data_IF_142544198470
#
_entry.id   IF_142544198470
#
_cell.length_a   1.000
_cell.length_b   1.000
_cell.length_c   1.000
_cell.angle_alpha   90.00
_cell.angle_beta   90.00
_cell.angle_gamma   90.00
#
_symmetry.space_group_name_H-M   'P 1'
#
loop_
_entity.id
_entity.type
_entity.pdbx_description
1 polymer ?
#
# COMPACT_ATOMS: atom_id res chain seq x y z
N UNK A 1 -3.90 -12.64 -15.46
CA UNK A 1 -3.67 -11.14 -15.32
C UNK A 1 -2.92 -10.92 -16.74
N UNK A 2 -3.32 -10.48 -18.00
CA UNK A 2 -2.46 -10.65 -18.91
C UNK A 2 -1.35 -9.42 -18.83
N UNK A 3 -0.40 -9.39 -19.34
CA UNK A 3 1.04 -9.26 -19.08
C UNK A 3 1.29 -7.76 -19.71
N UNK A 4 0.90 -7.37 -20.07
CA UNK A 4 0.52 -5.78 -20.88
C UNK A 4 0.03 -4.69 -19.24
N UNK A 5 -1.03 -5.42 -18.45
CA UNK A 5 -1.53 -4.74 -17.61
C UNK A 5 -0.87 -4.85 -16.54
N UNK A 6 0.07 -5.96 -15.74
CA UNK A 6 1.01 -6.11 -15.13
C UNK A 6 2.42 -4.89 -15.47
N UNK A 7 2.85 -4.97 -16.60
CA UNK A 7 4.02 -3.90 -16.99
C UNK A 7 3.69 -2.70 -16.32
N UNK A 8 1.99 -2.51 -16.70
CA UNK A 8 1.61 -0.91 -16.55
C UNK A 8 1.60 -0.85 -14.94
N UNK A 9 1.62 -1.84 -14.44
CA UNK A 9 0.96 -1.74 -12.61
C UNK A 9 2.39 -1.54 -11.87
N UNK A 10 3.50 -2.16 -12.39
CA UNK A 10 4.53 -1.93 -12.00
C UNK A 10 5.70 -1.06 -12.52
N UNK A 11 5.33 -0.04 -13.30
CA UNK A 11 5.52 0.87 -13.86
C UNK A 11 4.89 1.63 -13.09
N UNK A 12 4.09 2.13 -12.55
CA UNK A 12 3.18 2.84 -11.97
C UNK A 12 3.35 2.74 -10.37
N UNK A 13 4.14 1.17 -10.05
CA UNK A 13 4.63 1.19 -8.70
C UNK A 13 6.39 2.03 -8.53
N UNK A 14 6.87 1.36 -9.50
CA UNK A 14 8.59 2.16 -9.58
C UNK A 14 8.17 4.24 -9.57
N UNK A 15 7.36 4.41 -10.04
CA UNK A 15 7.06 5.92 -10.18
C UNK A 15 6.33 6.21 -8.85
N UNK A 16 5.71 5.53 -7.49
CA UNK A 16 5.53 5.83 -6.09
C UNK A 16 6.07 5.12 -5.45
N UNK A 17 7.36 4.74 -5.78
CA UNK A 17 8.24 4.32 -5.17
C UNK A 17 9.74 5.55 -5.11
N UNK A 18 9.56 5.90 -5.97
CA UNK A 18 10.47 7.23 -6.70
C UNK A 18 9.71 8.36 -5.93
N UNK A 19 8.79 8.93 -6.07
CA UNK A 19 8.47 9.95 -5.57
C UNK A 19 8.43 9.75 -4.24
N UNK A 20 7.99 8.89 -3.21
CA UNK A 20 7.76 8.78 -2.01
C UNK A 20 8.88 8.51 -1.03
N UNK A 21 10.11 8.37 -1.65
CA UNK A 21 11.93 8.42 -1.37
C UNK A 21 12.24 9.78 -1.86
N UNK A 22 12.08 10.73 -3.01
CA UNK A 22 12.58 11.83 -3.04
C UNK A 22 11.95 12.91 -2.32
N UNK A 23 10.44 13.14 -2.42
CA UNK A 23 9.41 14.22 -2.52
C UNK A 23 9.02 14.27 -1.06
N UNK A 24 8.52 12.80 -0.58
CA UNK A 24 7.70 12.77 0.63
C UNK A 24 6.19 13.51 0.86
N UNK A 25 6.07 13.86 -0.68
CA UNK A 25 4.85 14.29 -0.83
C UNK A 25 4.48 13.56 -1.97
N UNK A 26 3.57 12.42 -1.85
CA UNK A 26 3.03 11.64 -2.44
C UNK A 26 1.93 12.74 -3.19
N UNK A 27 2.14 13.21 -4.61
CA UNK A 27 1.39 13.92 -5.68
C UNK A 27 -0.14 13.32 -5.53
N UNK A 28 -1.35 13.61 -5.21
CA UNK A 28 -2.47 12.86 -5.47
C UNK A 28 -2.86 11.90 -6.27
N UNK A 29 -2.09 12.90 -7.43
CA UNK A 29 -2.47 11.94 -9.02
C UNK A 29 -1.48 10.80 -9.03
N UNK A 30 -0.78 10.26 -8.42
CA UNK A 30 -0.30 8.90 -8.65
C UNK A 30 -1.15 7.61 -8.12
N UNK A 31 -1.37 7.94 -6.05
CA UNK A 31 -2.51 6.90 -6.31
C UNK A 31 -3.64 6.87 -6.81
N UNK A 32 -4.30 7.74 -7.61
CA UNK A 32 -5.25 7.30 -8.50
C UNK A 32 -4.89 6.62 -9.73
N UNK A 33 -4.19 7.10 -10.20
CA UNK A 33 -3.32 6.50 -11.37
C UNK A 33 -3.24 4.80 -11.12
N UNK A 34 -2.65 4.48 -9.97
CA UNK A 34 -2.68 2.98 -9.22
C UNK A 34 -4.31 2.69 -8.79
N UNK A 35 -5.02 2.99 -8.87
CA UNK A 35 -6.05 2.45 -8.17
C UNK A 35 -7.20 2.46 -9.46
N UNK A 36 -6.65 3.21 -10.91
CA UNK A 36 -7.06 2.96 -12.46
C UNK A 36 -6.23 2.00 -12.51
N UNK A 37 -5.44 2.03 -12.22
CA UNK A 37 -4.30 0.47 -13.52
C UNK A 37 -5.13 -0.38 -12.58
N UNK A 38 -5.22 -0.84 -11.14
CA UNK A 38 -5.88 -1.59 -9.68
C UNK A 38 -7.55 -2.09 -10.92
N UNK A 39 -8.32 -1.16 -11.24
CA UNK A 39 -9.85 -1.51 -11.18
C UNK A 39 -9.40 -2.09 -13.04
N UNK A 40 -8.63 -1.60 -14.05
CA UNK A 40 -8.55 -2.39 -14.71
C UNK A 40 -7.65 -4.56 -15.10
N UNK A 41 -6.90 -3.98 -14.30
CA UNK A 41 -6.22 -5.32 -14.51
C UNK A 41 -7.86 -6.40 -13.64
N UNK A 42 -8.03 -5.91 -12.87
CA UNK A 42 -9.49 -6.48 -12.00
C UNK A 42 -10.10 -6.93 -12.90
N UNK A 43 -10.67 -5.77 -14.14
CA UNK A 43 -12.17 -6.15 -14.55
C UNK A 43 -11.72 -7.01 -16.14
N UNK A 44 -10.42 -6.73 -16.28
CA UNK A 44 -9.88 -8.06 -17.30
C UNK A 44 -9.57 -9.39 -17.07
N UNK A 45 -9.49 -9.44 -15.44
CA UNK A 45 -9.26 -10.57 -14.67
C UNK A 45 -10.55 -11.70 -14.27
N UNK A 46 -11.76 -10.93 -14.55
CA UNK A 46 -12.94 -11.24 -14.50
C UNK A 46 -13.26 -11.64 -12.64
N UNK A 47 -12.23 -11.31 -11.72
CA UNK A 47 -12.47 -11.62 -9.79
C UNK A 47 -12.83 -10.63 -9.09
N UNK A 48 -13.44 -9.37 -10.10
CA UNK A 48 -14.01 -7.77 -10.00
C UNK A 48 -15.09 -8.54 -8.59
N UNK A 49 -14.61 -8.81 -7.34
CA UNK A 49 -16.03 -8.51 -6.17
C UNK A 49 -16.02 -7.19 -5.62
N UNK A 50 -16.90 -6.56 -5.81
CA UNK A 50 -17.31 -5.30 -5.01
C UNK A 50 -17.04 -5.59 -3.38
N UNK A 51 -17.84 -6.54 -2.95
CA UNK A 51 -17.86 -6.96 -1.71
C UNK A 51 -16.05 -7.04 -1.28
N UNK A 52 -14.91 -7.64 -2.02
CA UNK A 52 -14.00 -7.70 -1.63
C UNK A 52 -13.48 -6.19 -1.43
N UNK A 53 -13.29 -5.25 -2.36
CA UNK A 53 -12.98 -3.87 -2.62
C UNK A 53 -13.47 -3.69 -1.22
N UNK A 54 -15.07 -3.61 -1.03
CA UNK A 54 -15.51 -3.37 0.30
C UNK A 54 -15.08 -3.08 1.28
N UNK A 55 -14.70 -4.44 2.00
CA UNK A 55 -14.64 -5.03 2.94
C UNK A 55 -12.97 -4.50 2.85
N UNK A 56 -12.17 -4.49 2.12
CA UNK A 56 -10.93 -4.03 2.09
C UNK A 56 -10.69 -2.56 2.80
N UNK A 57 -11.48 -1.15 2.15
CA UNK A 57 -11.84 -0.71 2.63
C UNK A 57 -12.37 -0.29 4.10
N UNK A 58 -13.08 -0.74 4.50
CA UNK A 58 -13.74 -1.26 5.75
C UNK A 58 -12.51 -1.35 6.72
N UNK A 59 -11.60 -2.17 6.40
CA UNK A 59 -10.55 -2.53 7.03
C UNK A 59 -9.26 -1.49 7.38
N UNK A 60 -9.28 -1.28 6.36
CA UNK A 60 -8.21 0.28 6.48
C UNK A 60 -8.84 1.27 7.32
N UNK A 61 -10.35 1.81 6.84
CA UNK A 61 -11.08 2.44 7.52
C UNK A 61 -10.57 2.34 8.91
N UNK A 62 -11.05 0.76 9.95
CA UNK A 62 -11.37 0.53 11.10
C UNK A 62 -9.78 0.57 11.91
N UNK A 63 -8.97 0.21 10.82
CA UNK A 63 -7.60 0.32 11.59
C UNK A 63 -7.19 1.84 11.89
N UNK A 64 -7.50 2.85 10.51
CA UNK A 64 -6.85 3.95 11.06
C UNK A 64 -8.02 4.64 12.18
N UNK A 65 -8.92 4.73 12.37
CA UNK A 65 -9.79 4.61 13.46
C UNK A 65 -9.48 4.22 14.75
N UNK A 66 -8.72 3.12 15.07
CA UNK A 66 -8.36 1.97 15.86
C UNK A 66 -7.21 2.94 16.47
N UNK A 67 -6.42 3.63 15.38
CA UNK A 67 -5.24 3.98 15.80
C UNK A 67 -5.56 5.64 15.94
N UNK A 68 -6.18 5.91 15.65
CA UNK A 68 -6.84 7.40 15.89
C UNK A 68 -7.37 7.56 17.77
N UNK A 69 -7.93 6.76 17.73
CA UNK A 69 -8.46 6.60 19.00
C UNK A 69 -7.42 6.04 20.07
N UNK A 70 -6.49 5.21 19.94
CA UNK A 70 -5.07 5.03 20.26
C UNK A 70 -4.37 6.08 20.78
N UNK A 71 -3.53 6.92 19.73
CA UNK A 71 -3.48 7.99 20.05
C UNK A 71 -4.09 9.35 20.89
N UNK A 72 -4.99 9.41 20.33
CA UNK A 72 -6.15 10.15 21.15
C UNK A 72 -6.27 10.15 22.75
N UNK A 73 -6.13 8.71 22.83
CA UNK A 73 -6.17 7.94 24.30
C UNK A 73 -4.81 8.34 25.17
N UNK A 74 -3.82 7.59 24.21
CA UNK A 74 -2.39 8.61 24.64
C UNK A 74 -1.91 9.72 25.09
N UNK A 75 -2.12 11.02 24.20
CA UNK A 75 -1.43 11.93 23.93
C UNK A 75 -2.78 12.99 24.63
N UNK A 76 -4.27 12.63 25.23
CA UNK A 76 -4.82 13.09 25.90
C UNK A 76 -5.71 14.67 25.01
N UNK A 77 -5.41 14.50 24.07
CA UNK A 77 -5.75 15.18 22.49
C UNK A 77 -5.82 15.17 21.56
N UNK A 78 -7.70 15.93 20.93
CA UNK A 78 -7.58 14.59 19.52
C UNK A 78 -6.50 15.03 18.55
N UNK A 79 -5.91 13.82 18.30
CA UNK A 79 -5.10 14.05 17.35
C UNK A 79 -5.77 13.05 15.84
N UNK A 80 -5.17 13.50 14.66
CA UNK A 80 -5.31 12.87 13.61
C UNK A 80 -4.27 12.42 13.19
N UNK A 81 -4.08 10.75 13.11
CA UNK A 81 -3.05 10.08 12.72
C UNK A 81 -2.70 10.03 11.54
N UNK A 82 -3.44 10.69 10.44
CA UNK A 82 -3.30 11.05 9.36
C UNK A 82 -1.95 12.36 9.15
N UNK A 83 -2.27 13.24 9.37
CA UNK A 83 -1.02 14.82 9.71
C UNK A 83 -0.31 14.32 10.42
N UNK A 84 -0.11 13.80 11.54
CA UNK A 84 0.93 13.83 12.46
C UNK A 84 2.03 12.33 11.95
N UNK A 85 1.49 11.54 11.58
CA UNK A 85 2.68 10.28 12.09
C UNK A 85 2.27 9.06 10.63
N UNK A 86 1.35 8.69 9.75
CA UNK A 86 0.88 8.01 8.55
C UNK A 86 1.11 8.80 7.15
N UNK A 87 0.64 10.65 7.12
CA UNK A 87 0.81 11.08 5.76
C UNK A 87 -0.14 10.34 5.07
N UNK A 88 -0.68 11.62 4.11
CA UNK A 88 -2.41 11.26 2.79
C UNK A 88 -1.74 10.33 2.19
N UNK A 89 -0.38 10.58 1.85
CA UNK A 89 0.11 9.64 0.62
C UNK A 89 -0.07 8.06 1.07
N UNK A 90 0.14 7.80 2.30
CA UNK A 90 0.21 6.25 2.58
C UNK A 90 -1.10 5.25 2.21
N UNK A 91 -2.19 6.09 3.06
CA UNK A 91 -3.48 6.18 3.07
C UNK A 91 -3.97 6.31 1.97
N UNK A 92 -3.82 6.94 0.68
CA UNK A 92 -4.34 6.84 -0.61
C UNK A 92 -3.42 5.64 -1.49
N UNK A 93 -2.32 5.45 -1.43
CA UNK A 93 -1.92 4.02 -1.79
C UNK A 93 -2.29 2.80 -1.22
N UNK A 94 -2.96 2.22 0.29
CA UNK A 94 -3.50 1.24 0.90
C UNK A 94 -5.05 1.40 -0.14
N UNK A 95 -5.68 2.33 -0.31
CA UNK A 95 -6.97 2.17 -0.82
C UNK A 95 -6.64 2.13 -1.93
N UNK A 96 -5.64 2.50 -2.86
CA UNK A 96 -5.64 2.19 -4.46
C UNK A 96 -5.00 0.83 -5.12
N UNK A 97 -4.58 0.39 -3.72
CA UNK A 97 -4.19 -1.67 -4.29
C UNK A 97 -5.55 -2.29 -3.86
N UNK A 98 -6.28 -1.67 -2.87
CA UNK A 98 -7.80 -3.06 -2.30
C UNK A 98 -8.03 -3.61 -3.60
N UNK A 99 -8.25 -3.12 -4.95
CA UNK A 99 -8.57 -3.43 -5.67
C UNK A 99 -8.09 -4.80 -6.43
N UNK A 100 -6.19 -4.70 -5.91
CA UNK A 100 -6.02 -5.98 -6.60
C UNK A 100 -5.82 -7.35 -5.84
N UNK A 101 -6.40 -7.44 -4.39
CA UNK A 101 -6.96 -8.43 -3.44
C UNK A 101 -8.02 -8.70 -3.00
N UNK A 102 -8.26 -9.74 -2.90
CA UNK A 102 -9.29 -10.53 -1.62
C UNK A 102 -8.90 -9.91 -0.65
N UNK A 103 -9.89 -10.09 0.38
CA UNK A 103 -9.87 -9.69 1.79
C UNK A 103 -8.79 -10.42 2.84
N UNK A 104 -8.83 -11.69 2.40
CA UNK A 104 -7.93 -12.84 3.27
C UNK A 104 -6.71 -12.35 2.94
N UNK A 105 -6.15 -12.11 1.53
CA UNK A 105 -5.22 -11.94 0.50
C UNK A 105 -4.57 -10.08 1.20
N UNK A 106 -5.56 -9.06 1.41
CA UNK A 106 -5.56 -7.91 1.72
C UNK A 106 -4.97 -8.14 3.51
N UNK A 107 -5.61 -8.41 3.57
CA UNK A 107 -5.11 -8.72 5.57
C UNK A 107 -3.56 -9.18 5.62
N UNK A 108 -3.12 -10.28 4.53
CA UNK A 108 -2.01 -10.76 4.98
C UNK A 108 -1.12 -9.64 4.04
N UNK A 109 -1.19 -9.07 3.26
CA UNK A 109 -0.39 -7.92 2.53
C UNK A 109 -0.13 -7.10 3.27
N UNK A 110 -1.54 -6.21 4.06
CA UNK A 110 -1.18 -5.19 4.72
C UNK A 110 0.04 -5.34 6.51
N UNK A 111 -0.67 -6.86 6.83
CA UNK A 111 0.20 -7.50 7.85
C UNK A 111 1.74 -7.60 7.93
N UNK A 112 1.91 -8.35 6.73
CA UNK A 112 3.76 -8.45 5.92
C UNK A 112 4.36 -7.64 5.60
N UNK A 113 3.70 -6.59 5.04
CA UNK A 113 3.74 -5.38 4.35
C UNK A 113 4.18 -4.02 5.29
N UNK A 114 3.69 -4.28 6.46
CA UNK A 114 4.03 -3.23 7.58
C UNK A 114 5.34 -3.59 8.44
N UNK A 115 5.54 -5.20 8.56
CA UNK A 115 6.21 -5.45 9.19
C UNK A 115 7.51 -5.55 8.44
N UNK A 116 7.45 -5.91 7.07
CA UNK A 116 9.01 -5.39 6.08
C UNK A 116 9.27 -4.24 5.93
N UNK A 117 7.88 -3.18 6.15
CA UNK A 117 8.37 -1.73 5.76
C UNK A 117 9.49 -1.17 7.33
N UNK A 118 9.00 -2.20 8.64
CA UNK A 118 9.63 -1.58 9.30
C UNK A 118 10.95 -2.26 10.01
N UNK A 119 11.16 -3.43 8.93
CA UNK A 119 12.73 -4.34 9.57
C UNK A 119 13.18 -3.22 8.26
N UNK A 120 12.77 -2.92 7.34
CA UNK A 120 13.93 -2.82 6.27
C UNK A 120 14.10 -1.03 6.42
N UNK A 121 13.10 -0.56 6.98
CA UNK A 121 13.69 1.35 7.95
C UNK A 121 14.73 0.80 8.59
N UNK A 122 14.49 0.18 9.42
CA UNK A 122 15.68 -0.26 10.67
C UNK A 122 16.70 -0.56 10.11
N UNK A 123 16.93 -1.49 9.50
CA UNK A 123 17.93 -1.46 8.26
C UNK A 123 18.91 -0.82 7.81
N UNK A 124 17.86 0.03 7.02
CA UNK A 124 18.30 1.00 6.27
C UNK A 124 18.10 2.65 6.86
N UNK A 125 17.78 2.34 8.44
CA UNK A 125 18.47 3.80 9.10
C UNK A 125 19.66 4.36 9.47
N UNK A 126 21.04 3.26 8.93
CA UNK A 126 22.11 3.75 9.18
C UNK A 126 22.41 4.43 7.55
N UNK A 127 21.78 4.14 6.59
CA UNK A 127 21.81 4.84 5.07
C UNK A 127 21.16 5.60 4.77
N UNK A 128 19.95 5.83 5.18
CA UNK A 128 18.54 6.84 5.27
C UNK A 128 19.00 8.09 6.68
N UNK A 129 19.14 9.47 5.81
CA UNK A 129 18.97 10.92 6.64
C UNK A 129 17.86 11.19 6.12
N UNK A 130 16.42 10.37 6.90
CA UNK A 130 15.19 10.66 6.26
C UNK A 130 14.42 10.20 7.60
N UNK A 131 14.04 11.65 8.23
CA UNK A 131 13.32 11.84 9.32
C UNK A 131 11.92 10.81 9.59
N UNK A 132 11.90 10.39 9.20
CA UNK A 132 9.69 9.72 8.76
C UNK A 132 10.07 8.61 7.61
N UNK A 133 9.09 7.58 8.15
CA UNK A 133 9.21 6.50 7.07
C UNK A 133 8.19 6.44 5.71
N UNK A 134 9.24 6.24 4.80
CA UNK A 134 8.53 6.31 3.41
C UNK A 134 7.25 5.26 3.06
N UNK A 135 6.35 5.06 3.67
CA UNK A 135 5.40 3.55 4.28
C UNK A 135 5.09 3.00 2.97
N UNK A 136 4.50 4.11 1.76
CA UNK A 136 3.69 3.45 0.73
C UNK A 136 5.21 3.26 -0.46
N UNK A 137 6.29 3.95 -0.15
CA UNK A 137 7.37 3.85 -0.83
C UNK A 137 7.91 2.02 -0.67
N UNK A 138 8.13 2.06 0.89
CA UNK A 138 8.33 0.46 0.92
C UNK A 138 7.30 -0.57 0.90
N UNK A 139 6.07 -0.39 0.81
CA UNK A 139 4.93 -1.31 0.76
C UNK A 139 5.09 -1.22 -0.85
N UNK A 140 5.22 -0.40 -2.19
CA UNK A 140 5.17 -0.62 -3.12
C UNK A 140 6.41 -0.94 -3.55
N UNK A 141 7.33 -1.07 -2.96
CA UNK A 141 8.44 -2.47 -3.15
C UNK A 141 8.31 -3.67 -2.80
N UNK A 142 7.50 -3.88 -1.87
CA UNK A 142 7.29 -5.29 -1.28
C UNK A 142 6.25 -5.79 -2.06
N UNK A 143 5.22 -4.77 -2.88
CA UNK A 143 3.87 -5.32 -3.62
C UNK A 143 5.06 -5.30 -5.04
N UNK A 144 5.71 -5.02 -5.18
CA UNK A 144 6.43 -5.36 -7.06
C UNK A 144 7.74 -6.87 -6.78
N UNK A 145 7.77 -7.11 -5.72
CA UNK A 145 8.15 -8.41 -5.43
C UNK A 145 7.47 -9.24 -5.19
N UNK A 146 6.04 -9.37 -4.43
CA UNK A 146 5.28 -10.08 -4.63
C UNK A 146 4.67 -10.76 -6.50
N UNK A 147 4.70 -9.43 -7.16
CA UNK A 147 4.42 -9.73 -8.67
C UNK A 147 5.05 -10.35 -9.00
N UNK A 148 6.67 -10.18 -9.35
CA UNK A 148 7.37 -10.58 -10.00
C UNK A 148 7.98 -12.03 -9.27
N UNK A 149 7.43 -12.22 -8.29
CA UNK A 149 7.65 -13.79 -7.68
C UNK A 149 6.46 -14.25 -7.99
N UNK A 150 5.21 -13.99 -8.46
CA UNK A 150 4.04 -14.74 -8.74
C UNK A 150 4.57 -14.83 -10.21
N UNK A 151 5.26 -14.06 -11.18
CA UNK A 151 5.40 -14.73 -12.82
C UNK A 151 6.83 -15.19 -13.14
N UNK A 152 8.00 -15.56 -11.84
CA UNK A 152 9.07 -15.91 -11.97
C UNK A 152 9.01 -17.33 -11.10
N UNK A 153 8.43 -17.59 -10.19
CA UNK A 153 8.20 -18.96 -9.05
C UNK A 153 6.96 -19.11 -8.92
N UNK A 154 5.86 -18.81 -9.66
CA UNK A 154 4.34 -19.59 -10.14
C UNK A 154 4.06 -20.06 -8.34
N UNK A 155 4.36 -19.64 -7.59
CA UNK A 155 4.38 -19.45 -5.88
C UNK A 155 3.33 -18.55 -5.57
N UNK A 156 2.23 -18.51 -5.32
CA UNK A 156 0.86 -18.16 -4.73
C UNK A 156 0.97 -18.13 -3.08
N UNK A 157 1.91 -16.89 -2.56
CA UNK A 157 1.74 -16.81 -0.95
C UNK A 157 0.41 -15.86 -0.66
N UNK A 158 0.14 -15.49 -1.54
CA UNK A 158 -1.32 -14.00 -1.42
C UNK A 158 -2.41 -14.58 -2.29
N UNK A 159 -2.57 -15.17 -3.21
CA UNK A 159 -3.95 -15.47 -3.89
C UNK A 159 -4.36 -16.99 -4.08
#
# INVERSE_FOLDING_TARGET
MGLTATIILIGVLVLVFIQDFKNRAIHVMLPIGLLLAALVVNYTSNHLRLLDIAYNILFVLINLFGLMLYLSFKEKHFINPIDTYLGLGDIVFFLAVTPLFNFKSFILFFIFGLLFSLLLHIGLKWMIKINSIPLAGYLSLFLMLIIVDRHLLKINPFF
#
